data_IF_472001977212
#
_entry.id   IF_472001977212
#
_cell.length_a   1.000
_cell.length_b   1.000
_cell.length_c   1.000
_cell.angle_alpha   90.00
_cell.angle_beta   90.00
_cell.angle_gamma   90.00
#
_symmetry.space_group_name_H-M   'P 1'
#
loop_
_entity.id
_entity.type
_entity.pdbx_description
1 polymer ?
#
# COMPACT_ATOMS: atom_id res chain seq x y z
N UNK A 1 -10.77 6.64 7.45
CA UNK A 1 -11.14 7.97 6.72
C UNK A 1 -11.40 7.05 5.08
N UNK A 2 -12.23 8.08 5.12
CA UNK A 2 -13.48 8.23 4.00
C UNK A 2 -12.65 8.73 2.33
N UNK A 3 -12.92 7.86 1.53
CA UNK A 3 -11.70 8.19 0.18
C UNK A 3 -11.82 9.54 -0.24
N UNK A 4 -12.82 10.54 0.02
CA UNK A 4 -12.54 12.36 -0.58
C UNK A 4 -11.29 12.80 0.41
N UNK A 5 -11.32 12.40 1.72
CA UNK A 5 -10.20 12.39 2.45
C UNK A 5 -8.76 11.90 2.33
N UNK A 6 -8.92 11.24 2.22
CA UNK A 6 -7.99 10.17 1.59
C UNK A 6 -6.98 11.11 0.53
N UNK A 7 -7.92 11.44 -0.79
CA UNK A 7 -7.51 12.18 -1.88
C UNK A 7 -7.24 13.57 -1.43
N UNK A 8 -8.06 14.24 -0.77
CA UNK A 8 -6.91 15.33 0.01
C UNK A 8 -5.71 15.10 0.38
N UNK A 9 -5.71 14.78 0.78
CA UNK A 9 -4.06 13.83 2.27
C UNK A 9 -3.29 14.00 1.07
N UNK A 10 -3.40 13.20 0.04
CA UNK A 10 -2.62 12.63 -0.97
C UNK A 10 -1.95 13.51 -1.61
N UNK A 11 -2.97 14.41 -2.37
CA UNK A 11 -2.67 15.89 -3.05
C UNK A 11 -2.25 16.98 -2.47
N UNK A 12 -2.63 16.87 -0.78
CA UNK A 12 -1.61 18.15 -0.18
C UNK A 12 -0.11 17.52 -0.03
N UNK A 13 0.07 16.75 0.26
CA UNK A 13 1.50 15.42 0.17
C UNK A 13 1.83 15.95 -1.39
N UNK A 14 1.47 16.38 -2.31
CA UNK A 14 2.17 15.52 -3.52
C UNK A 14 1.83 14.93 -4.74
N UNK A 15 0.89 13.95 -3.54
CA UNK A 15 0.71 12.71 -4.60
C UNK A 15 -0.22 12.24 -5.01
N UNK A 16 -0.38 12.37 -6.52
CA UNK A 16 -1.54 12.36 -7.49
C UNK A 16 -2.41 10.78 -7.73
N UNK A 17 -3.41 10.92 -7.69
CA UNK A 17 -4.22 9.40 -7.67
C UNK A 17 -5.13 9.35 -9.14
N UNK A 18 -4.53 8.56 -9.86
CA UNK A 18 -5.71 7.99 -11.23
C UNK A 18 -6.48 6.50 -10.47
N UNK A 19 -7.67 6.72 -10.72
CA UNK A 19 -8.54 6.22 -10.89
C UNK A 19 -8.82 4.72 -12.49
N UNK A 20 -8.14 3.65 -12.45
CA UNK A 20 -7.73 3.20 -13.62
C UNK A 20 -6.55 3.48 -13.80
N UNK A 21 -6.74 3.59 -15.60
CA UNK A 21 -5.55 4.05 -16.19
C UNK A 21 -4.61 2.45 -16.60
N UNK A 22 -3.18 3.35 -17.08
CA UNK A 22 -2.01 2.12 -17.56
C UNK A 22 -1.97 0.98 -16.47
N UNK A 23 -1.32 1.56 -15.28
CA UNK A 23 -1.11 0.12 -14.28
C UNK A 23 -1.72 -0.60 -14.61
N UNK A 24 -3.14 -0.46 -14.34
CA UNK A 24 -4.37 -1.18 -14.02
C UNK A 24 -4.32 -2.36 -14.78
N UNK A 25 -4.26 -1.61 -16.49
CA UNK A 25 -4.12 -2.58 -17.77
C UNK A 25 -3.39 -3.46 -17.76
N UNK A 26 -1.79 -2.86 -17.31
CA UNK A 26 -0.66 -3.58 -17.53
C UNK A 26 -0.45 -4.75 -16.14
N UNK A 27 -1.45 -4.47 -15.04
CA UNK A 27 -0.84 -5.44 -13.77
C UNK A 27 -2.49 -5.76 -13.83
N UNK A 28 -2.96 -6.98 -14.57
CA UNK A 28 -4.13 -8.23 -14.72
C UNK A 28 -4.63 -8.24 -12.95
N UNK A 29 -3.85 -8.74 -11.88
CA UNK A 29 -3.87 -8.89 -10.49
C UNK A 29 -4.03 -8.12 -9.64
N UNK A 30 -3.64 -6.75 -10.18
CA UNK A 30 -3.30 -5.71 -9.32
C UNK A 30 -4.28 -4.55 -9.00
N UNK A 31 -4.64 -4.23 -7.16
CA UNK A 31 -6.01 -3.72 -7.35
C UNK A 31 -5.04 -1.97 -7.14
N UNK A 32 -4.17 -2.00 -6.48
CA UNK A 32 -3.32 -0.41 -6.16
C UNK A 32 -1.89 -0.47 -6.73
N UNK A 33 -1.13 0.90 -6.61
CA UNK A 33 0.04 0.75 -6.64
C UNK A 33 0.51 1.93 -6.15
N UNK A 34 1.41 2.57 -5.73
CA UNK A 34 2.23 4.02 -5.78
C UNK A 34 3.44 3.58 -6.11
N UNK A 35 3.78 4.61 -7.14
CA UNK A 35 5.09 4.94 -8.28
C UNK A 35 5.69 5.95 -7.28
N UNK A 36 7.28 5.50 -6.54
CA UNK A 36 7.72 6.63 -6.17
C UNK A 36 8.44 7.85 -7.33
N UNK A 37 8.64 7.14 -8.14
CA UNK A 37 8.99 7.77 -9.15
C UNK A 37 8.21 9.10 -9.80
N UNK A 38 7.06 8.88 -10.02
CA UNK A 38 6.25 9.71 -10.31
C UNK A 38 5.32 10.33 -9.17
N UNK A 39 5.29 9.76 -7.83
CA UNK A 39 4.55 10.06 -6.82
C UNK A 39 3.50 9.90 -7.09
N UNK A 40 2.86 8.76 -7.35
CA UNK A 40 1.44 8.77 -8.50
C UNK A 40 0.43 7.37 -7.54
N UNK A 41 -0.24 7.19 -7.47
CA UNK A 41 -1.42 6.04 -6.91
C UNK A 41 -2.18 5.95 -7.99
N UNK A 42 -1.97 4.68 -8.61
CA UNK A 42 -3.38 3.71 -8.94
C UNK A 42 -4.12 3.34 -8.29
N UNK A 43 -5.41 3.49 -8.58
CA UNK A 43 -6.53 2.99 -8.17
C UNK A 43 -7.62 2.06 -9.25
N UNK A 44 -7.11 0.71 -8.96
CA UNK A 44 -7.92 -0.13 -10.09
C UNK A 44 -9.55 -0.38 -9.26
N UNK A 45 -10.62 0.82 -9.71
CA UNK A 45 -11.68 0.81 -8.94
C UNK A 45 -12.91 -0.30 -9.27
N UNK A 46 -12.90 -0.32 -10.50
CA UNK A 46 -13.53 -1.80 -11.10
C UNK A 46 -13.42 -3.35 -10.54
N UNK A 47 -12.06 -3.16 -10.76
CA UNK A 47 -10.95 -4.88 -10.06
C UNK A 47 -11.40 -4.72 -8.44
N UNK A 48 -11.33 -3.46 -7.77
CA UNK A 48 -11.72 -3.61 -6.60
C UNK A 48 -13.09 -3.85 -5.88
N UNK A 49 -13.95 -3.36 -6.78
CA UNK A 49 -15.43 -3.74 -6.32
C UNK A 49 -15.16 -5.35 -6.75
N UNK A 50 -15.41 -5.97 -8.33
CA UNK A 50 -15.44 -7.00 -7.83
C UNK A 50 -15.08 -7.91 -7.01
N UNK A 51 -13.93 -7.41 -6.16
CA UNK A 51 -13.38 -8.73 -5.76
C UNK A 51 -14.23 -8.01 -3.98
N UNK A 52 -14.89 -7.45 -4.29
CA UNK A 52 -15.60 -7.46 -2.66
C UNK A 52 -14.70 -6.44 -1.59
N UNK A 53 -13.75 -5.70 -2.48
CA UNK A 53 -12.55 -4.94 -1.61
C UNK A 53 -13.54 -3.41 -1.29
N UNK A 54 -13.02 -2.58 -0.67
CA UNK A 54 -13.62 -1.33 -0.26
C UNK A 54 -12.48 -0.56 -0.91
N UNK A 55 -12.88 0.29 -1.67
CA UNK A 55 -11.53 1.62 -2.51
C UNK A 55 -11.00 2.30 -1.51
N UNK A 56 -11.32 2.96 -0.32
CA UNK A 56 -10.71 3.43 0.59
C UNK A 56 -9.55 2.70 1.60
N UNK A 57 -10.48 1.54 1.79
CA UNK A 57 -8.90 0.71 2.28
C UNK A 57 -7.93 0.21 1.14
N UNK A 58 -7.92 0.61 -0.12
CA UNK A 58 -6.50 -0.26 -1.06
C UNK A 58 -6.02 1.91 -1.25
N UNK A 59 -6.94 2.66 -1.25
CA UNK A 59 -6.30 3.92 -0.94
C UNK A 59 -5.62 4.36 0.16
N UNK A 60 -5.86 3.55 1.32
CA UNK A 60 -5.38 3.94 2.64
C UNK A 60 -3.73 3.53 2.42
N UNK A 61 -4.33 1.77 2.11
CA UNK A 61 -3.06 1.09 1.88
C UNK A 61 -1.59 2.14 1.19
N UNK A 62 -2.22 2.09 -0.21
CA UNK A 62 -1.28 2.96 -1.38
C UNK A 62 -0.83 4.12 -0.78
N UNK A 63 -1.72 4.83 0.15
CA UNK A 63 -0.99 6.43 0.77
C UNK A 63 -0.16 6.30 2.02
N UNK A 64 -0.12 5.34 2.68
CA UNK A 64 0.72 4.64 3.67
C UNK A 64 2.01 3.94 3.26
N UNK A 65 1.88 3.68 1.72
CA UNK A 65 3.42 3.50 0.95
C UNK A 65 4.22 4.89 0.28
N UNK A 66 3.39 6.16 0.23
CA UNK A 66 3.32 6.85 -0.06
C UNK A 66 4.20 8.09 1.04
N UNK A 67 3.68 7.84 2.35
CA UNK A 67 4.09 8.53 3.70
C UNK A 67 5.37 7.88 4.14
N UNK A 68 5.11 6.33 3.77
CA UNK A 68 6.87 5.15 4.25
C UNK A 68 7.99 5.90 2.74
N UNK A 69 7.76 5.96 1.93
CA UNK A 69 8.68 6.62 0.83
C UNK A 69 8.89 8.38 1.44
N UNK A 70 8.04 9.20 1.48
CA UNK A 70 8.64 10.59 1.81
C UNK A 70 9.08 10.79 3.80
N UNK A 71 8.81 10.19 4.25
CA UNK A 71 8.95 10.14 5.18
C UNK A 71 9.37 9.02 6.70
N UNK A 72 9.45 7.69 6.01
CA UNK A 72 10.24 6.97 6.62
C UNK A 72 11.84 6.69 6.89
N UNK A 73 12.36 5.84 6.80
CA UNK A 73 13.75 5.40 7.23
C UNK A 73 14.11 4.92 6.19
N UNK A 74 15.33 5.39 5.49
CA UNK A 74 15.20 5.30 4.45
C UNK A 74 14.64 5.05 2.88
N UNK A 75 13.38 5.73 3.47
CA UNK A 75 11.94 6.36 2.52
C UNK A 75 11.24 4.29 2.13
N UNK A 76 11.40 3.54 3.30
CA UNK A 76 10.72 2.78 3.08
C UNK A 76 9.74 1.86 4.23
N UNK A 77 10.24 2.25 5.64
CA UNK A 77 9.31 2.00 6.81
C UNK A 77 9.93 2.78 7.67
N UNK A 78 8.77 2.75 8.86
CA UNK A 78 9.07 3.77 10.07
C UNK A 78 9.55 2.77 11.12
N UNK A 79 9.27 1.57 11.21
CA UNK A 79 9.49 0.67 12.15
C UNK A 79 10.73 0.18 11.94
N UNK A 80 11.58 -0.55 13.03
CA UNK A 80 12.61 -1.34 12.49
C UNK A 80 12.48 -2.84 11.82
N UNK A 81 13.01 -3.29 10.98
CA UNK A 81 13.07 -4.61 10.74
C UNK A 81 12.70 -5.70 11.89
N UNK A 82 13.15 -5.86 13.19
CA UNK A 82 12.89 -6.17 14.18
C UNK A 82 11.17 -6.34 14.82
N UNK A 83 11.14 -4.71 14.66
CA UNK A 83 9.91 -4.44 15.09
C UNK A 83 9.04 -4.76 14.30
N UNK A 84 8.89 -4.93 12.86
CA UNK A 84 7.86 -5.53 12.18
C UNK A 84 7.72 -6.68 12.26
N UNK A 85 8.73 -7.56 12.01
CA UNK A 85 8.58 -9.18 12.88
C UNK A 85 7.74 -9.33 13.91
N UNK A 86 8.06 -8.69 15.07
CA UNK A 86 7.66 -8.71 16.28
C UNK A 86 6.06 -8.56 16.22
N UNK A 87 5.85 -7.72 15.72
CA UNK A 87 3.75 -7.39 14.99
C UNK A 87 3.79 -8.02 14.35
N UNK A 88 4.42 -8.84 13.10
CA UNK A 88 4.12 -9.41 12.43
C UNK A 88 3.41 -10.85 12.92
N UNK A 89 4.15 -11.43 13.81
CA UNK A 89 4.26 -12.49 14.42
C UNK A 89 3.01 -12.72 15.57
N UNK A 90 2.82 -11.82 16.26
CA UNK A 90 1.26 -11.46 16.83
C UNK A 90 -0.05 -11.11 16.54
N UNK A 91 0.04 -10.34 15.19
CA UNK A 91 -0.91 -9.61 14.32
C UNK A 91 -1.36 -10.45 13.12
N UNK A 92 -0.67 -11.07 12.72
CA UNK A 92 -0.93 -11.27 10.79
C UNK A 92 -0.71 -12.63 10.97
N UNK A 93 -1.82 -13.28 9.67
CA UNK A 93 -1.67 -14.80 9.67
C UNK A 93 -0.55 -14.88 8.67
N UNK A 94 -0.56 -16.32 9.31
CA UNK A 94 0.81 -17.03 8.37
C UNK A 94 0.62 -17.29 6.64
N UNK A 95 -0.44 -17.19 6.13
CA UNK A 95 -0.66 -17.42 4.87
C UNK A 95 -0.84 -16.09 4.11
N UNK A 96 -0.49 -14.70 5.35
CA UNK A 96 -0.64 -12.79 4.28
C UNK A 96 0.84 -13.07 4.72
N UNK A 97 1.51 -13.31 5.83
CA UNK A 97 2.82 -13.19 5.70
C UNK A 97 3.39 -14.02 4.48
N UNK A 98 3.31 -15.24 4.50
CA UNK A 98 4.24 -15.90 2.70
C UNK A 98 3.73 -15.43 1.69
N UNK A 99 2.00 -15.34 1.29
CA UNK A 99 1.73 -14.13 0.30
C UNK A 99 2.63 -12.83 0.22
N UNK A 100 2.89 -12.22 0.86
CA UNK A 100 4.05 -11.04 0.82
C UNK A 100 5.14 -11.26 0.49
N UNK A 101 5.66 -12.68 1.39
CA UNK A 101 7.25 -13.21 0.96
C UNK A 101 7.45 -13.98 -0.60
N UNK A 102 6.34 -14.34 -0.81
CA UNK A 102 6.19 -14.91 -2.51
C UNK A 102 5.69 -13.70 -3.57
N UNK A 103 5.17 -12.66 -3.54
CA UNK A 103 5.02 -11.79 -4.16
C UNK A 103 5.58 -10.23 -4.51
N UNK A 104 6.86 -10.40 -3.23
CA UNK A 104 7.56 -9.11 -3.53
C UNK A 104 9.01 -9.39 -3.22
N UNK A 105 9.73 -8.15 -3.47
CA UNK A 105 11.25 -8.47 -3.78
C UNK A 105 11.59 -8.48 -2.33
N UNK A 106 13.07 -8.92 -1.94
CA UNK A 106 12.94 -9.47 -0.62
C UNK A 106 13.88 -7.59 0.26
N UNK A 107 13.83 -6.55 -0.76
CA UNK A 107 13.76 -5.21 -0.38
C UNK A 107 12.82 -4.78 0.28
N UNK A 108 11.48 -5.56 -0.35
CA UNK A 108 10.26 -4.73 -0.17
C UNK A 108 9.23 -5.40 0.70
N UNK A 109 9.90 -6.51 1.40
CA UNK A 109 8.60 -7.04 2.34
C UNK A 109 8.40 -6.56 3.70
N UNK A 110 9.51 -6.11 4.13
CA UNK A 110 9.20 -5.24 5.50
C UNK A 110 8.40 -4.29 5.30
N UNK A 111 8.56 -3.51 4.30
CA UNK A 111 7.46 -1.95 3.99
C UNK A 111 5.94 -2.35 3.53
N UNK A 112 6.19 -3.42 2.62
CA UNK A 112 4.77 -4.15 2.41
C UNK A 112 4.08 -4.70 3.82
N UNK A 113 4.90 -5.22 4.55
CA UNK A 113 4.19 -5.71 5.84
C UNK A 113 3.93 -4.62 6.88
N UNK A 114 4.50 -3.72 6.77
CA UNK A 114 4.62 -2.95 8.09
C UNK A 114 2.94 -1.69 7.31
N UNK A 115 2.63 -2.10 5.91
CA UNK A 115 1.62 -1.05 5.34
C UNK A 115 0.12 -1.60 5.37
N UNK A 116 0.47 -3.44 5.53
CA UNK A 116 -0.82 -4.14 5.57
C UNK A 116 -1.11 -3.85 6.85
N UNK A 117 0.02 -4.01 8.14
CA UNK A 117 -0.11 -3.87 9.17
C UNK A 117 -1.15 -2.31 9.88
N UNK A 118 -0.57 -1.34 9.11
CA UNK A 118 -1.22 0.09 9.63
C UNK A 118 -2.34 0.37 8.56
N UNK A 119 -2.79 -0.33 7.89
CA UNK A 119 -4.35 -0.32 6.82
C UNK A 119 -5.11 -1.04 7.95
N UNK A 120 -4.80 -1.72 9.09
CA UNK A 120 -5.73 -2.24 9.97
C UNK A 120 -6.48 -1.33 10.67
N UNK A 121 -5.27 -0.06 11.25
CA UNK A 121 -5.63 0.55 12.46
C UNK A 121 -6.69 1.71 11.95
#
# INVERSE_FOLDING_TARGET
>A
MPLPLLLLVAAWLGVATVQGGAWCEAQPAGVGSYDPQTSEIALCTERIRSKGRAIDEVARHELFHAVQHLFGRDGRSFLSDGQITFLVRRLMDDREVMAVISLYPSDEINSELEARLMSRL
#
